data_IF_789741260898
#
_entry.id   IF_789741260898
#
_cell.length_a   1.000
_cell.length_b   1.000
_cell.length_c   1.000
_cell.angle_alpha   90.00
_cell.angle_beta   90.00
_cell.angle_gamma   90.00
#
_symmetry.space_group_name_H-M   'P 1'
#
loop_
_entity.id
_entity.type
_entity.pdbx_description
1 polymer ?
#
# COMPACT_ATOMS: atom_id res chain seq x y z
N UNK A 1 2.68 10.97 -16.35
CA UNK A 1 1.82 11.30 -17.86
C UNK A 1 0.95 10.15 -18.25
N UNK A 2 1.02 8.67 -17.22
CA UNK A 2 0.28 7.75 -17.75
C UNK A 2 -1.19 8.18 -16.28
N UNK A 3 -0.93 8.81 -15.26
CA UNK A 3 -1.52 9.19 -14.64
C UNK A 3 -3.15 10.09 -15.08
N UNK A 4 -2.12 10.77 -16.04
CA UNK A 4 -3.44 11.85 -16.97
C UNK A 4 -4.33 11.11 -18.04
N UNK A 5 -3.21 10.20 -18.84
CA UNK A 5 -3.79 9.50 -19.94
C UNK A 5 -5.20 8.47 -19.61
N UNK A 6 -5.09 8.24 -17.89
CA UNK A 6 -6.46 7.42 -17.33
C UNK A 6 -7.46 8.21 -17.13
N UNK A 7 -7.37 9.40 -16.94
CA UNK A 7 -8.51 10.58 -16.89
C UNK A 7 -9.40 11.10 -18.03
N UNK A 8 -8.10 10.65 -19.75
CA UNK A 8 -8.05 10.95 -21.04
C UNK A 8 -9.18 10.35 -21.20
N UNK A 9 -9.11 9.00 -21.18
CA UNK A 9 -9.78 8.20 -21.47
C UNK A 9 -11.44 8.30 -20.89
N UNK A 10 -12.24 8.98 -21.07
CA UNK A 10 -13.24 9.32 -22.44
C UNK A 10 -14.98 9.37 -21.39
N UNK A 11 -14.87 9.30 -19.79
CA UNK A 11 -15.98 9.58 -18.96
C UNK A 11 -16.01 10.08 -17.83
N UNK A 12 -14.93 11.24 -17.60
CA UNK A 12 -14.73 12.15 -16.43
C UNK A 12 -15.29 10.48 -14.73
N UNK A 13 -14.77 11.53 -13.79
CA UNK A 13 -14.79 11.08 -12.38
C UNK A 13 -16.42 11.09 -12.02
N UNK A 14 -17.32 10.15 -12.71
CA UNK A 14 -18.93 9.71 -12.98
C UNK A 14 -18.94 9.17 -11.54
N UNK A 15 -19.94 9.29 -10.79
CA UNK A 15 -20.45 8.38 -9.81
C UNK A 15 -20.73 6.49 -10.63
N UNK A 16 -19.92 5.42 -9.78
CA UNK A 16 -19.99 4.60 -10.38
C UNK A 16 -21.11 3.57 -10.11
N UNK A 17 -22.22 4.23 -9.53
CA UNK A 17 -23.47 3.47 -8.94
C UNK A 17 -24.37 4.18 -10.48
N UNK A 18 -24.42 5.56 -10.96
CA UNK A 18 -25.01 5.82 -11.91
C UNK A 18 -25.59 5.39 -13.02
N UNK A 19 -27.61 5.15 -12.97
CA UNK A 19 -28.07 3.78 -14.53
C UNK A 19 -27.50 4.03 -15.55
N UNK A 20 -26.34 5.14 -15.63
CA UNK A 20 -25.65 4.42 -17.76
C UNK A 20 -24.85 3.65 -16.87
N UNK A 21 -25.32 2.69 -18.23
CA UNK A 21 -24.24 1.01 -17.70
C UNK A 21 -22.86 1.66 -18.42
N UNK A 22 -22.14 1.07 -17.84
CA UNK A 22 -20.54 1.08 -18.28
C UNK A 22 -19.26 1.22 -17.03
N UNK A 23 -18.80 1.56 -17.67
CA UNK A 23 -17.01 1.77 -16.30
C UNK A 23 -16.74 2.75 -16.91
N UNK A 24 -16.65 3.38 -14.83
CA UNK A 24 -16.35 4.61 -14.47
C UNK A 24 -14.68 4.55 -14.34
N UNK A 25 -14.00 5.83 -14.62
CA UNK A 25 -12.56 5.81 -14.12
C UNK A 25 -12.58 5.40 -12.76
N UNK A 26 -13.79 5.67 -11.85
CA UNK A 26 -14.21 5.75 -10.07
C UNK A 26 -13.43 4.57 -9.80
N UNK A 27 -13.83 3.52 -10.48
CA UNK A 27 -13.57 1.62 -10.47
C UNK A 27 -12.09 1.72 -10.03
N UNK A 28 -11.03 2.55 -11.11
CA UNK A 28 -9.60 2.11 -11.18
C UNK A 28 -9.06 2.92 -9.37
N UNK A 29 -9.42 3.82 -9.41
CA UNK A 29 -9.22 4.77 -8.19
C UNK A 29 -8.43 4.35 -6.87
N UNK A 30 -9.62 3.30 -6.19
CA UNK A 30 -9.06 2.52 -4.94
C UNK A 30 -7.85 2.12 -5.22
N UNK A 31 -7.85 1.06 -6.64
CA UNK A 31 -6.23 0.32 -7.20
C UNK A 31 -5.45 1.38 -7.59
N UNK A 32 -5.24 2.06 -7.92
CA UNK A 32 -4.48 3.46 -8.63
C UNK A 32 -3.66 4.07 -6.94
N UNK A 33 -4.39 4.42 -5.74
CA UNK A 33 -4.44 4.51 -4.48
C UNK A 33 -3.58 3.93 -4.15
N UNK A 34 -4.51 2.38 -3.77
CA UNK A 34 -3.77 1.11 -3.33
C UNK A 34 -1.84 1.18 -4.15
N UNK A 35 -1.94 1.17 -5.27
CA UNK A 35 -0.29 1.04 -5.81
C UNK A 35 0.30 2.16 -5.26
N UNK A 36 -0.02 3.13 -5.22
CA UNK A 36 0.76 4.49 -4.79
C UNK A 36 1.12 4.16 -3.30
N UNK A 37 -0.23 3.34 -2.48
CA UNK A 37 0.47 3.33 -1.27
C UNK A 37 1.53 1.98 -0.93
N UNK A 38 1.38 1.15 -1.72
CA UNK A 38 2.47 -0.02 -1.70
C UNK A 38 3.68 0.49 -2.54
N UNK A 39 4.00 1.27 -3.23
CA UNK A 39 5.20 1.95 -3.44
C UNK A 39 5.52 2.56 -2.71
N UNK A 40 4.80 3.68 -2.24
CA UNK A 40 5.43 4.48 -0.40
C UNK A 40 6.02 3.03 0.17
N UNK A 41 5.42 2.07 0.38
CA UNK A 41 6.02 1.42 1.51
C UNK A 41 6.96 0.39 0.86
N UNK A 42 7.12 0.05 0.02
CA UNK A 42 8.34 -0.90 -0.75
C UNK A 42 9.81 0.17 -0.84
N UNK A 43 9.55 1.41 -0.65
CA UNK A 43 10.82 2.54 -0.51
C UNK A 43 10.86 2.87 0.75
N UNK A 44 9.99 2.94 1.65
CA UNK A 44 10.44 2.94 2.80
C UNK A 44 11.82 2.64 3.39
N UNK A 45 12.08 1.63 3.20
CA UNK A 45 13.78 1.07 3.83
C UNK A 45 14.49 1.57 3.07
N UNK A 46 14.21 2.59 2.00
CA UNK A 46 15.51 2.75 0.96
C UNK A 46 15.44 4.32 1.33
N UNK A 47 16.75 5.00 1.35
CA UNK A 47 17.12 6.65 1.35
C UNK A 47 18.35 6.60 1.55
N UNK A 48 18.81 8.02 0.54
CA UNK A 48 20.09 8.36 1.23
C UNK A 48 20.81 8.55 2.40
N UNK A 49 20.11 8.60 3.44
CA UNK A 49 20.48 8.95 4.72
C UNK A 49 20.45 7.76 5.33
N UNK A 50 20.71 6.37 4.79
CA UNK A 50 20.41 5.24 5.15
C UNK A 50 21.44 4.51 6.51
N UNK A 51 22.64 5.87 6.49
CA UNK A 51 23.74 5.81 7.64
C UNK A 51 22.72 5.90 8.81
N UNK A 52 22.16 6.96 9.09
CA UNK A 52 21.43 7.32 10.18
C UNK A 52 20.82 5.94 11.31
N UNK A 53 20.43 4.45 10.08
CA UNK A 53 19.87 3.40 10.90
C UNK A 53 20.87 2.91 12.13
N UNK A 54 21.86 3.59 12.16
CA UNK A 54 22.39 3.58 13.99
C UNK A 54 21.53 4.15 14.45
N UNK A 55 20.99 4.60 14.80
CA UNK A 55 19.08 5.38 15.91
C UNK A 55 18.59 4.38 16.41
N UNK A 56 18.52 3.39 15.58
CA UNK A 56 17.31 1.59 15.59
C UNK A 56 18.58 1.13 16.91
N UNK A 57 19.53 0.76 16.76
CA UNK A 57 20.70 0.44 17.85
C UNK A 57 20.39 0.74 18.87
N UNK A 58 20.13 2.28 19.00
CA UNK A 58 19.89 2.63 20.58
C UNK A 58 18.33 3.04 21.34
N UNK A 59 17.54 1.95 20.37
CA UNK A 59 16.52 1.10 20.63
C UNK A 59 16.48 0.26 21.65
N UNK A 60 15.81 -0.32 23.36
CA UNK A 60 15.85 -1.32 23.81
C UNK A 60 15.55 -2.32 22.98
N UNK A 61 15.77 -3.81 22.95
CA UNK A 61 15.63 -5.09 22.46
C UNK A 61 13.40 -5.12 22.53
N UNK A 62 12.84 -4.15 23.98
CA UNK A 62 11.62 -4.46 23.99
C UNK A 62 10.45 -3.01 23.41
N UNK A 63 11.53 -2.18 22.87
CA UNK A 63 10.81 -0.81 22.46
C UNK A 63 11.00 -1.43 20.85
N UNK A 64 11.16 -2.12 20.36
CA UNK A 64 11.42 -2.12 18.74
C UNK A 64 10.14 -2.87 18.36
N UNK A 65 9.09 -3.65 18.45
CA UNK A 65 8.08 -4.12 19.04
C UNK A 65 6.97 -2.33 18.51
N UNK A 66 7.48 -1.45 19.38
CA UNK A 66 7.02 -0.30 18.70
C UNK A 66 7.34 0.75 17.80
N UNK A 67 8.80 0.45 17.38
CA UNK A 67 8.65 0.95 16.28
C UNK A 67 8.17 0.48 14.98
N UNK A 68 8.00 -0.85 15.18
CA UNK A 68 7.38 -1.30 13.83
C UNK A 68 5.74 -1.38 13.80
N UNK A 69 5.00 -1.18 15.00
CA UNK A 69 3.74 -0.68 15.17
C UNK A 69 3.30 1.13 14.82
N UNK A 70 4.51 1.41 15.03
CA UNK A 70 4.68 3.05 14.85
C UNK A 70 4.37 3.32 13.48
N UNK A 71 5.52 2.35 12.53
CA UNK A 71 5.60 2.05 10.85
C UNK A 71 4.48 1.71 9.95
N UNK A 72 3.47 0.25 11.07
CA UNK A 72 2.41 -0.03 10.43
C UNK A 72 1.26 0.87 10.87
N UNK A 73 1.48 1.68 11.80
CA UNK A 73 0.30 3.11 11.99
C UNK A 73 0.70 4.02 11.14
N UNK A 74 1.80 4.78 10.99
CA UNK A 74 2.34 5.32 10.02
C UNK A 74 1.74 5.47 8.67
N UNK A 75 1.96 4.35 8.00
CA UNK A 75 1.60 3.42 6.75
C UNK A 75 -0.26 3.79 6.49
N UNK A 76 -0.74 2.99 7.67
CA UNK A 76 -1.87 3.08 8.00
C UNK A 76 -2.92 4.67 8.04
N UNK A 77 -2.47 5.42 8.10
CA UNK A 77 -2.78 6.83 8.65
C UNK A 77 -2.34 7.39 7.05
N UNK A 78 -0.95 7.60 6.55
CA UNK A 78 -1.10 8.37 5.44
C UNK A 78 -1.03 7.56 4.27
N UNK A 79 -1.75 6.18 4.10
CA UNK A 79 -1.57 5.08 3.26
C UNK A 79 -3.24 4.82 3.14
N UNK A 80 -3.63 5.25 3.94
CA UNK A 80 -5.38 4.85 4.12
C UNK A 80 -6.41 5.76 4.57
N UNK A 81 -5.88 6.37 5.83
CA UNK A 81 -7.00 7.40 6.23
C UNK A 81 -6.94 8.56 5.77
N UNK A 82 -5.69 9.29 5.46
CA UNK A 82 -5.42 10.39 4.79
C UNK A 82 -6.16 10.35 3.14
N UNK A 83 -5.91 9.52 2.75
CA UNK A 83 -6.10 9.07 1.43
C UNK A 83 -7.75 9.06 0.91
N UNK A 84 -8.49 8.29 2.27
CA UNK A 84 -9.85 8.05 2.37
C UNK A 84 -10.54 9.34 1.95
N UNK A 85 -10.10 10.18 3.49
CA UNK A 85 -10.50 11.43 3.78
C UNK A 85 -10.63 12.48 2.64
N UNK A 86 -9.30 12.65 2.01
CA UNK A 86 -9.61 13.48 0.58
C UNK A 86 -10.54 12.99 -0.23
N UNK A 87 -10.46 11.46 -0.64
CA UNK A 87 -11.07 10.87 -1.73
C UNK A 87 -12.53 11.06 -1.24
N UNK A 88 -13.34 11.08 0.15
CA UNK A 88 -14.46 11.03 0.67
C UNK A 88 -14.72 12.27 0.15
N UNK A 89 -13.95 13.62 0.77
CA UNK A 89 -14.16 15.23 0.74
C UNK A 89 -13.96 15.22 -0.87
N UNK A 90 -13.89 14.82 -1.87
CA UNK A 90 -13.85 15.18 -3.52
C UNK A 90 -14.92 14.27 -3.94
N UNK A 91 -15.11 13.48 -3.60
CA UNK A 91 -16.20 12.69 -3.93
C UNK A 91 -18.02 12.81 -3.08
N UNK A 92 -17.66 13.51 -2.17
CA UNK A 92 -18.72 13.99 -1.83
C UNK A 92 -19.28 15.55 -2.67
N UNK A 93 -18.55 16.05 -3.51
CA UNK A 93 -18.59 17.44 -4.21
C UNK A 93 -18.98 17.05 -5.23
N UNK A 94 -19.07 16.32 -5.66
CA UNK A 94 -18.98 15.36 -7.22
C UNK A 94 -20.71 14.53 -6.89
N UNK A 95 -20.38 13.62 -6.39
CA UNK A 95 -21.83 12.83 -6.22
C UNK A 95 -22.69 13.13 -5.23
N UNK A 96 -24.30 11.68 -4.78
CA UNK A 96 -24.49 12.05 -4.05
C UNK A 96 -24.08 11.57 -2.39
N UNK A 97 -24.01 11.98 -1.04
CA UNK A 97 -23.38 11.35 -0.08
C UNK A 97 -23.51 10.02 0.49
N UNK A 98 -24.84 9.43 0.10
CA UNK A 98 -24.26 8.15 -0.34
C UNK A 98 -23.63 7.24 -0.79
N UNK A 99 -23.59 7.57 -2.09
CA UNK A 99 -22.53 7.07 -3.42
C UNK A 99 -21.25 7.51 -2.31
N UNK A 100 -20.54 8.40 -2.37
CA UNK A 100 -19.76 8.48 -1.97
C UNK A 100 -19.48 8.05 -0.85
N UNK A 101 -20.46 7.62 0.61
CA UNK A 101 -19.93 7.47 1.49
C UNK A 101 -19.75 6.24 1.50
N UNK A 102 -20.33 5.02 0.75
CA UNK A 102 -20.47 3.87 0.35
C UNK A 102 -19.12 3.32 -0.51
N UNK A 103 -19.04 4.33 -2.13
CA UNK A 103 -17.49 4.52 -2.68
C UNK A 103 -16.14 4.69 -1.53
N UNK A 104 -16.23 5.29 -0.49
CA UNK A 104 -15.20 5.83 0.16
C UNK A 104 -14.65 4.48 1.09
N UNK A 105 -16.05 4.21 1.66
CA UNK A 105 -15.71 2.83 2.74
C UNK A 105 -14.84 1.68 1.89
N UNK A 106 -15.52 1.51 0.46
CA UNK A 106 -14.76 0.48 -0.21
C UNK A 106 -13.38 0.66 -0.24
N UNK A 107 -13.26 1.80 -0.94
CA UNK A 107 -11.84 2.49 -1.41
C UNK A 107 -11.12 2.42 0.17
N UNK A 108 -11.29 2.32 1.39
CA UNK A 108 -10.79 2.66 2.51
C UNK A 108 -10.32 1.10 2.68
N UNK A 109 -11.29 0.03 2.76
CA UNK A 109 -10.82 -1.05 2.76
C UNK A 109 -9.80 -2.08 1.67
N UNK A 110 -10.44 -1.71 0.28
CA UNK A 110 -9.49 -1.47 -0.68
C UNK A 110 -7.88 -1.19 -0.18
N UNK A 111 -7.49 0.16 0.34
CA UNK A 111 -6.39 0.81 0.74
C UNK A 111 -5.96 -0.53 1.80
N UNK A 112 -6.45 -0.07 2.55
CA UNK A 112 -5.73 -1.37 4.20
C UNK A 112 -5.94 -2.35 3.57
N UNK A 113 -6.66 -3.31 2.58
CA UNK A 113 -6.41 -4.41 1.81
C UNK A 113 -4.62 -4.24 1.41
N UNK A 114 -4.79 -3.45 0.29
CA UNK A 114 -3.36 -2.82 -0.35
C UNK A 114 -2.48 -3.14 0.69
N UNK A 115 -2.15 -2.40 1.94
CA UNK A 115 -1.15 -2.16 3.12
C UNK A 115 -0.95 -3.40 3.60
N UNK A 116 -1.97 -3.89 4.13
CA UNK A 116 -2.00 -5.41 5.26
C UNK A 116 -1.36 -6.17 4.29
N UNK A 117 -1.76 -6.42 3.15
CA UNK A 117 -1.38 -7.72 2.40
C UNK A 117 -0.06 -7.68 1.54
N UNK A 118 0.86 -6.22 1.71
CA UNK A 118 1.88 -5.55 0.91
C UNK A 118 2.76 -5.54 2.08
N UNK A 119 2.47 -4.98 3.77
CA UNK A 119 3.65 -4.63 4.35
C UNK A 119 4.60 -5.45 4.42
N UNK A 120 3.91 -6.96 4.50
CA UNK A 120 5.09 -8.22 5.50
C UNK A 120 6.33 -8.53 3.65
N UNK A 121 6.08 -7.61 2.84
CA UNK A 121 7.41 -7.78 1.97
C UNK A 121 8.29 -6.42 2.18
N UNK A 122 8.10 -5.74 3.03
CA UNK A 122 8.97 -4.73 3.33
C UNK A 122 10.34 -4.93 3.23
N UNK A 123 11.08 -4.46 2.80
CA UNK A 123 12.72 -5.39 3.10
C UNK A 123 13.60 -4.58 3.63
N UNK A 124 12.82 -4.17 5.44
CA UNK A 124 13.65 -3.75 5.91
C UNK A 124 12.95 -3.08 7.25
N UNK A 125 13.64 -2.21 7.79
CA UNK A 125 12.70 -0.93 8.80
C UNK A 125 13.18 0.27 7.95
N UNK A 126 12.22 1.18 8.18
CA UNK A 126 12.30 2.73 7.24
C UNK A 126 13.75 3.04 7.61
N UNK A 127 13.87 3.99 6.17
CA UNK A 127 15.34 4.61 6.18
C UNK A 127 16.60 3.87 6.34
N UNK A 128 16.32 2.22 6.25
CA UNK A 128 18.02 1.42 6.90
C UNK A 128 18.58 1.35 5.59
N UNK A 129 18.19 1.05 3.96
CA UNK A 129 19.03 0.55 3.12
C UNK A 129 19.55 1.88 1.78
N UNK A 130 20.98 1.95 1.11
CA UNK A 130 20.83 2.25 0.58
C UNK A 130 20.24 2.12 -1.03
N UNK A 131 20.20 3.42 -1.84
CA UNK A 131 19.14 3.23 -3.11
C UNK A 131 19.86 2.16 -3.68
N UNK A 132 18.65 1.78 -4.15
CA UNK A 132 19.11 0.53 -5.08
C UNK A 132 18.44 0.70 -6.55
N UNK A 133 18.82 0.60 -7.49
CA UNK A 133 18.62 0.78 -8.96
C UNK A 133 18.10 -0.21 -9.69
N UNK A 134 18.61 -1.65 -9.01
CA UNK A 134 17.89 -3.13 -9.56
C UNK A 134 16.67 -3.33 -9.30
N UNK A 135 16.89 -2.87 -7.72
CA UNK A 135 15.35 -2.62 -7.03
C UNK A 135 13.95 -1.64 -7.81
N UNK A 136 14.36 -0.56 -8.45
CA UNK A 136 13.27 -0.03 -9.45
C UNK A 136 13.47 -0.88 -10.61
N UNK A 137 14.04 -1.03 -11.32
CA UNK A 137 13.36 -2.16 -12.41
C UNK A 137 12.41 -2.66 -11.65
N UNK A 138 12.68 -4.04 -10.85
CA UNK A 138 11.98 -4.98 -10.44
C UNK A 138 10.54 -4.61 -10.37
N UNK A 139 10.87 -3.06 -9.40
CA UNK A 139 9.17 -2.43 -8.59
C UNK A 139 8.13 -2.04 -10.07
N UNK A 140 9.56 -1.40 -11.24
CA UNK A 140 8.46 -0.98 -11.91
C UNK A 140 7.43 -1.95 -13.03
N UNK A 141 8.23 -3.31 -12.81
CA UNK A 141 7.79 -4.79 -13.45
C UNK A 141 6.63 -5.31 -12.38
N UNK A 142 6.77 -4.84 -11.77
CA UNK A 142 5.74 -5.37 -10.38
C UNK A 142 4.66 -4.48 -10.57
N UNK A 143 4.88 -3.37 -11.13
CA UNK A 143 3.75 -2.07 -10.54
C UNK A 143 2.70 -2.07 -12.15
N UNK A 144 3.06 -2.71 -13.31
CA UNK A 144 2.82 -2.94 -14.58
C UNK A 144 1.59 -4.19 -14.41
N UNK A 145 2.53 -5.24 -13.51
CA UNK A 145 1.38 -6.08 -12.97
C UNK A 145 0.03 -5.87 -12.29
N UNK A 146 0.55 -5.19 -11.56
CA UNK A 146 -0.77 -4.62 -10.41
C UNK A 146 -1.41 -4.06 -11.16
N UNK A 147 -1.36 -2.98 -12.20
CA UNK A 147 -2.13 -2.08 -13.00
C UNK A 147 -2.93 -3.16 -13.88
N UNK A 148 -2.38 -4.16 -14.26
CA UNK A 148 -3.23 -4.96 -15.26
C UNK A 148 -4.39 -5.61 -14.10
N UNK A 149 -4.28 -6.36 -13.29
CA UNK A 149 -4.84 -6.80 -12.26
C UNK A 149 -5.91 -5.71 -11.85
N UNK A 150 -5.18 -4.12 -11.40
CA UNK A 150 -6.03 -3.28 -11.42
C UNK A 150 -7.74 -3.02 -12.28
N UNK A 151 -7.14 -3.56 -13.60
CA UNK A 151 -7.92 -3.08 -14.69
C UNK A 151 -9.24 -3.91 -15.09
N UNK A 152 -8.33 -5.04 -14.58
CA UNK A 152 -9.59 -6.75 -14.35
C UNK A 152 -10.40 -6.79 -13.20
N UNK A 153 -9.89 -6.10 -12.05
CA UNK A 153 -10.50 -6.21 -10.67
C UNK A 153 -11.54 -4.96 -11.14
N UNK A 154 -11.39 -3.87 -11.71
CA UNK A 154 -12.36 -2.61 -12.43
C UNK A 154 -12.93 -2.96 -13.20
N UNK A 155 -12.98 -3.99 -14.17
CA UNK A 155 -14.35 -4.42 -14.96
C UNK A 155 -14.68 -5.24 -13.86
N UNK A 156 -14.82 -5.97 -12.96
CA UNK A 156 -15.37 -6.90 -12.70
C UNK A 156 -16.13 -6.00 -11.80
N UNK A 157 -15.73 -4.45 -10.79
CA UNK A 157 -16.38 -3.68 -9.69
C UNK A 157 -17.80 -3.30 -11.07
N UNK A 158 -17.74 -2.75 -12.44
CA UNK A 158 -18.24 -2.46 -12.73
C UNK A 158 -19.39 -3.12 -13.22
N UNK A 159 -19.27 -4.34 -13.75
CA UNK A 159 -20.34 -5.34 -13.93
C UNK A 159 -20.90 -5.84 -12.63
N UNK A 160 -19.91 -6.54 -11.91
CA UNK A 160 -20.86 -7.29 -11.04
C UNK A 160 -21.09 -6.96 -9.89
N UNK A 161 -20.44 -5.77 -9.39
CA UNK A 161 -20.10 -5.25 -8.02
C UNK A 161 -21.03 -3.63 -7.62
N UNK A 162 -20.74 -2.99 -8.56
CA UNK A 162 -21.49 -1.36 -8.60
C UNK A 162 -22.62 -1.08 -8.53
N UNK A 163 -23.40 -2.00 -9.85
CA UNK A 163 -24.53 -1.72 -9.89
C UNK A 163 -25.70 -2.06 -8.42
N UNK A 164 -24.63 -2.77 -7.60
CA UNK A 164 -26.13 -2.90 -6.41
C UNK A 164 -24.64 -2.28 -5.15
N UNK A 165 -25.62 -1.96 -4.14
CA UNK A 165 -24.86 -1.08 -3.13
C UNK A 165 -25.00 -2.70 -1.93
N UNK A 166 -25.82 -3.66 -1.95
CA UNK A 166 -25.41 -4.74 -1.14
C UNK A 166 -24.00 -5.37 -1.28
N UNK A 167 -24.03 -5.67 -2.90
CA UNK A 167 -22.86 -6.37 -2.83
C UNK A 167 -21.16 -5.64 -3.13
N UNK A 168 -21.51 -4.08 -2.63
CA UNK A 168 -20.30 -3.38 -2.43
C UNK A 168 -20.16 -3.34 -1.02
N UNK A 169 -21.47 -3.13 -0.18
CA UNK A 169 -21.50 -3.52 1.33
C UNK A 169 -20.55 -4.76 1.93
N UNK A 170 -21.37 -6.01 1.19
CA UNK A 170 -20.08 -7.37 1.04
C UNK A 170 -19.04 -7.40 0.98
N UNK A 171 -18.54 -6.94 0.13
CA UNK A 171 -17.04 -6.62 -0.27
C UNK A 171 -16.54 -5.98 0.25
N UNK A 172 -16.74 -4.62 1.01
CA UNK A 172 -16.24 -3.71 1.69
C UNK A 172 -16.20 -4.50 3.41
N UNK A 173 -16.99 -5.20 3.85
CA UNK A 173 -16.73 -5.82 4.57
C UNK A 173 -15.92 -6.99 4.93
N UNK A 174 -16.09 -7.87 3.48
CA UNK A 174 -14.85 -9.28 3.67
C UNK A 174 -13.72 -8.29 3.07
N UNK A 175 -13.27 -7.30 2.58
CA UNK A 175 -11.77 -6.90 2.02
C UNK A 175 -11.61 -5.93 3.03
N UNK A 176 -12.61 -5.22 4.37
CA UNK A 176 -12.27 -5.20 5.50
C UNK A 176 -11.50 -5.86 7.01
N UNK A 177 -12.29 -7.23 6.82
CA UNK A 177 -12.35 -8.72 6.89
C UNK A 177 -10.18 -8.93 7.22
N UNK A 178 -10.51 -9.13 5.77
CA UNK A 178 -8.79 -9.87 4.95
C UNK A 178 -7.77 -8.55 5.31
N UNK A 179 -8.12 -7.28 5.15
CA UNK A 179 -7.36 -5.81 5.76
C UNK A 179 -6.36 -5.96 6.81
N UNK A 180 -7.89 -6.77 7.94
CA UNK A 180 -7.59 -6.13 9.28
C UNK A 180 -6.81 -7.51 9.65
N UNK A 181 -6.97 -8.84 9.29
CA UNK A 181 -6.26 -10.15 9.60
C UNK A 181 -4.73 -10.01 8.59
N UNK A 182 -5.13 -9.24 7.78
CA UNK A 182 -3.46 -9.47 6.75
C UNK A 182 -2.62 -8.40 7.57
N UNK A 183 -2.95 -7.02 7.97
CA UNK A 183 -2.45 -6.20 8.53
C UNK A 183 -1.65 -6.38 10.05
N UNK A 184 -2.66 -7.62 10.54
CA UNK A 184 -1.97 -8.36 12.10
C UNK A 184 -1.16 -9.29 11.67
N UNK A 185 -0.85 -10.41 10.64
CA UNK A 185 -0.12 -11.03 10.17
C UNK A 185 1.23 -10.14 9.86
N UNK A 186 1.49 -9.28 8.94
CA UNK A 186 2.33 -8.67 8.59
C UNK A 186 3.39 -7.72 9.66
N UNK A 187 1.87 -7.25 10.40
CA UNK A 187 3.20 -6.73 11.98
C UNK A 187 3.94 -7.88 12.63
N UNK A 188 2.86 -8.96 12.61
CA UNK A 188 3.78 -10.02 13.58
C UNK A 188 5.17 -10.23 12.92
N UNK A 189 4.93 -10.86 11.36
CA UNK A 189 5.99 -11.07 10.53
C UNK A 189 6.83 -10.11 10.69
N UNK A 190 6.91 -8.85 10.57
CA UNK A 190 7.82 -7.40 10.60
C UNK A 190 8.33 -7.76 12.36
N UNK A 191 7.64 -7.94 13.15
CA UNK A 191 8.36 -7.84 14.39
C UNK A 191 9.51 -8.91 14.68
N UNK A 192 8.82 -9.69 14.03
CA UNK A 192 9.76 -10.98 14.00
C UNK A 192 10.97 -11.10 13.16
N UNK A 193 10.95 -10.10 11.80
CA UNK A 193 12.18 -10.02 11.27
C UNK A 193 13.11 -9.12 11.49
N UNK A 194 12.59 -8.26 12.80
CA UNK A 194 13.33 -6.91 13.43
C UNK A 194 15.31 -7.21 13.58
N UNK A 195 15.20 -8.37 14.57
CA UNK A 195 15.98 -9.07 14.86
C UNK A 195 17.37 -9.44 13.98
N UNK A 196 16.68 -9.96 13.06
CA UNK A 196 17.95 -10.17 11.62
C UNK A 196 17.97 -9.26 11.21
N UNK A 197 16.69 -7.80 10.65
CA UNK A 197 17.74 -6.63 10.14
C UNK A 197 18.61 -5.95 10.92
N UNK A 198 18.32 -6.29 12.34
CA UNK A 198 19.91 -5.71 13.23
C UNK A 198 20.76 -6.28 13.13
N UNK A 199 20.66 -7.42 13.42
CA UNK A 199 22.16 -8.25 13.24
C UNK A 199 22.88 -8.01 11.60
N UNK A 200 22.23 -7.66 10.82
CA UNK A 200 23.13 -7.29 9.52
C UNK A 200 23.26 -5.99 9.46
N UNK A 201 22.49 -5.26 10.08
CA UNK A 201 23.21 -3.67 10.63
C UNK A 201 25.06 -3.85 11.35
N UNK A 202 24.76 -5.04 12.54
CA UNK A 202 25.93 -5.09 13.33
C UNK A 202 27.26 -6.05 12.50
N UNK A 203 26.79 -6.58 11.62
CA UNK A 203 27.69 -7.62 11.26
C UNK A 203 28.85 -7.11 10.07
N UNK A 204 28.16 -5.99 9.38
CA UNK A 204 28.95 -5.26 8.31
C UNK A 204 28.66 -5.89 6.46
N UNK A 205 29.04 -5.35 5.59
CA UNK A 205 29.34 -6.57 4.89
C UNK A 205 30.18 -7.69 5.10
N UNK A 206 29.79 -8.89 4.73
CA UNK A 206 30.32 -10.06 4.70
C UNK A 206 31.77 -9.61 4.39
N UNK A 207 32.83 -9.85 4.89
CA UNK A 207 34.57 -9.47 4.75
C UNK A 207 34.23 -10.82 3.42
N UNK A 208 34.30 -10.50 2.04
CA UNK A 208 34.67 -11.22 1.12
C UNK A 208 36.28 -11.45 1.27
N UNK A 209 37.09 -11.21 2.35
CA UNK A 209 38.42 -11.45 2.33
C UNK A 209 38.19 -11.74 3.57
N UNK A 210 38.63 -13.22 3.73
CA UNK A 210 39.61 -13.87 5.01
C UNK A 210 40.85 -13.66 4.74
N UNK A 211 41.56 -13.45 5.77
CA UNK A 211 43.03 -12.93 5.39
C UNK A 211 43.71 -13.80 5.75
N UNK A 212 43.63 -14.72 4.93
CA UNK A 212 44.68 -16.33 4.78
C UNK A 212 46.12 -15.85 5.47
N UNK A 213 46.14 -16.36 6.59
CA UNK A 213 47.52 -16.85 7.50
C UNK A 213 48.11 -17.23 6.72
N UNK A 214 49.07 -16.32 5.85
CA UNK A 214 50.13 -16.50 5.35
C UNK A 214 51.78 -16.87 6.06
#
# INVERSE_FOLDING_TARGET
>A
MAMLALFALGRGLRSPFSDAPGFSTAHLLPHVLGAAAITAADFLPFSDHYKARWILLTVPASGLRGVVRGTMAALGLMGVIVPSLVLFGATSALWTVADATVFGAYSAAVLAFYIGAFAWMQAGLPFTRPPDPTRAASHMTAMMGILVVALVLGAIQAIWVFPHYGRIAAATAVLATVAWLAGRASTRVLENRVPDYLRRFTEGPARMFSVGDG
#
